data_IF_192988258906
#
_entry.id   IF_192988258906
#
_cell.length_a   1.000
_cell.length_b   1.000
_cell.length_c   1.000
_cell.angle_alpha   90.00
_cell.angle_beta   90.00
_cell.angle_gamma   90.00
#
_symmetry.space_group_name_H-M   'P 1'
#
loop_
_entity.id
_entity.type
_entity.pdbx_description
1 polymer ?
#
# COMPACT_ATOMS: atom_id res chain seq x y z
N UNK A 1 9.18 -29.99 -4.20
CA UNK A 1 8.43 -29.20 -3.65
C UNK A 1 9.20 -27.72 -3.56
N UNK A 2 9.52 -27.66 -2.46
CA UNK A 2 10.48 -26.18 -2.47
C UNK A 2 10.77 -25.66 -3.42
N UNK A 3 11.67 -26.21 -4.46
CA UNK A 3 12.64 -26.12 -5.80
C UNK A 3 11.46 -25.60 -6.99
N UNK A 4 10.44 -26.39 -7.11
CA UNK A 4 9.43 -26.48 -7.88
C UNK A 4 8.59 -24.84 -7.48
N UNK A 5 8.18 -24.27 -6.55
CA UNK A 5 7.42 -23.36 -5.51
C UNK A 5 8.58 -22.44 -5.76
N UNK A 6 9.53 -22.05 -5.87
CA UNK A 6 10.37 -21.21 -6.11
C UNK A 6 11.03 -21.25 -7.40
N UNK A 7 11.23 -21.89 -8.25
CA UNK A 7 11.16 -21.76 -9.93
C UNK A 7 9.42 -21.10 -10.68
N UNK A 8 8.33 -21.20 -10.10
CA UNK A 8 6.99 -20.56 -10.20
C UNK A 8 7.04 -19.07 -9.69
N UNK A 9 7.42 -18.74 -8.59
CA UNK A 9 7.68 -17.15 -8.08
C UNK A 9 8.75 -16.63 -8.98
N UNK A 10 9.42 -17.18 -9.42
CA UNK A 10 10.73 -16.53 -10.44
C UNK A 10 10.80 -16.35 -11.34
N UNK A 11 9.49 -16.71 -11.88
CA UNK A 11 9.16 -16.72 -13.54
C UNK A 11 10.05 -17.60 -15.02
N UNK A 12 10.70 -18.35 -13.94
CA UNK A 12 11.77 -19.11 -14.53
C UNK A 12 10.83 -20.43 -15.44
N UNK A 13 9.97 -20.60 -15.13
CA UNK A 13 9.11 -21.61 -15.87
C UNK A 13 8.71 -20.70 -16.76
N UNK A 14 9.03 -19.57 -17.62
CA UNK A 14 8.45 -19.09 -18.23
C UNK A 14 8.90 -19.26 -20.21
N UNK A 15 10.39 -19.72 -19.95
CA UNK A 15 11.19 -20.35 -20.93
C UNK A 15 11.13 -21.80 -21.56
N UNK A 16 10.31 -22.61 -20.86
CA UNK A 16 10.11 -23.82 -21.34
C UNK A 16 8.74 -24.29 -21.88
N UNK A 17 8.22 -23.44 -22.70
CA UNK A 17 6.95 -23.83 -23.24
C UNK A 17 5.69 -22.81 -22.03
N UNK A 18 4.51 -22.64 -23.12
CA UNK A 18 3.38 -21.07 -23.61
C UNK A 18 2.46 -21.54 -22.25
N UNK A 19 2.54 -22.28 -21.03
CA UNK A 19 1.22 -22.97 -20.39
C UNK A 19 2.23 -22.85 -18.66
N UNK A 20 3.18 -23.12 -18.33
CA UNK A 20 3.61 -23.76 -17.49
C UNK A 20 3.26 -22.74 -15.86
N UNK A 21 3.60 -21.22 -15.98
CA UNK A 21 2.63 -20.27 -15.50
C UNK A 21 1.54 -21.08 -14.49
N UNK A 22 0.96 -21.45 -15.04
CA UNK A 22 -0.68 -21.79 -14.78
C UNK A 22 -0.81 -23.50 -13.91
N UNK A 23 0.72 -23.65 -13.20
CA UNK A 23 0.77 -24.77 -12.41
C UNK A 23 1.54 -24.76 -11.65
N UNK A 24 1.07 -24.73 -9.94
CA UNK A 24 1.84 -24.63 -8.97
C UNK A 24 2.49 -26.28 -8.67
N UNK A 25 3.54 -26.42 -9.20
CA UNK A 25 4.13 -27.89 -8.46
C UNK A 25 4.12 -28.32 -6.64
N UNK A 26 3.02 -28.84 -6.85
CA UNK A 26 2.84 -29.54 -5.14
C UNK A 26 3.86 -30.63 -5.26
N UNK A 27 4.17 -31.13 -6.01
CA UNK A 27 4.85 -32.68 -5.54
C UNK A 27 5.40 -32.59 -7.24
N UNK A 28 6.54 -33.45 -7.24
CA UNK A 28 7.47 -33.90 -8.56
C UNK A 28 6.49 -34.42 -9.70
N UNK A 29 5.41 -34.78 -8.97
CA UNK A 29 4.40 -35.65 -10.06
C UNK A 29 3.38 -34.96 -9.92
N UNK A 30 3.19 -34.11 -9.52
CA UNK A 30 1.28 -33.26 -9.36
C UNK A 30 1.24 -32.04 -9.85
N UNK A 31 0.67 -31.46 -10.68
CA UNK A 31 0.67 -30.22 -10.62
C UNK A 31 -1.28 -29.94 -10.78
N UNK A 32 -0.86 -28.70 -10.09
CA UNK A 32 -2.27 -27.94 -9.75
C UNK A 32 -2.29 -27.13 -10.74
N UNK A 33 -3.64 -27.32 -11.54
CA UNK A 33 -4.30 -26.22 -12.75
C UNK A 33 -4.42 -24.61 -11.60
N UNK A 34 -4.41 -23.78 -12.67
CA UNK A 34 -4.81 -22.59 -12.18
C UNK A 34 -5.80 -22.06 -11.34
N UNK A 35 -6.90 -23.07 -12.56
CA UNK A 35 -8.28 -23.24 -11.99
C UNK A 35 -8.58 -22.95 -10.54
N UNK A 36 -8.16 -23.70 -10.13
CA UNK A 36 -8.19 -24.26 -8.44
C UNK A 36 -7.84 -23.24 -7.63
N UNK A 37 -6.75 -22.47 -7.87
CA UNK A 37 -6.31 -21.38 -7.01
C UNK A 37 -6.46 -20.16 -7.30
N UNK A 38 -7.08 -19.72 -8.98
CA UNK A 38 -7.86 -18.47 -8.87
C UNK A 38 -8.64 -18.14 -8.17
N UNK A 39 -9.70 -18.80 -7.84
CA UNK A 39 -11.05 -18.38 -6.91
C UNK A 39 -10.49 -17.83 -5.61
N UNK A 40 -9.76 -18.86 -5.00
CA UNK A 40 -9.32 -18.31 -3.49
C UNK A 40 -8.72 -17.08 -3.42
N UNK A 41 -7.78 -16.87 -4.70
CA UNK A 41 -7.47 -15.79 -4.95
C UNK A 41 -8.39 -14.85 -5.19
N UNK A 42 -9.13 -14.70 -6.03
CA UNK A 42 -9.67 -13.80 -6.63
C UNK A 42 -11.00 -13.60 -4.75
N UNK A 43 -11.39 -14.57 -4.29
CA UNK A 43 -11.53 -14.45 -3.01
C UNK A 43 -10.90 -13.24 -1.93
N UNK A 44 -9.65 -13.87 -1.89
CA UNK A 44 -8.38 -13.48 -1.09
C UNK A 44 -8.52 -11.55 -1.48
N UNK A 45 -8.57 -10.99 -2.72
CA UNK A 45 -8.51 -10.05 -2.88
C UNK A 45 -9.73 -8.99 -3.19
N UNK A 46 -10.86 -9.60 -3.38
CA UNK A 46 -12.14 -8.88 -3.21
C UNK A 46 -12.56 -8.04 -2.29
N UNK A 47 -11.78 -8.52 -0.89
CA UNK A 47 -12.17 -7.02 0.08
C UNK A 47 -11.72 -5.89 -0.17
N UNK A 48 -10.54 -6.15 -0.52
CA UNK A 48 -10.04 -4.76 -0.96
C UNK A 48 -10.64 -3.75 -1.39
N UNK A 49 -10.97 -3.57 -3.09
CA UNK A 49 -11.71 -3.18 -3.80
C UNK A 49 -13.09 -2.59 -3.33
N UNK A 50 -13.96 -3.60 -2.46
CA UNK A 50 -14.86 -3.64 -1.61
C UNK A 50 -14.82 -2.65 -0.44
N UNK A 51 -13.34 -2.69 0.22
CA UNK A 51 -13.23 -2.14 1.35
C UNK A 51 -12.92 -0.10 0.68
N UNK A 52 -12.46 -0.34 -0.44
CA UNK A 52 -12.23 1.11 -1.01
C UNK A 52 -13.63 1.75 -1.71
N UNK A 53 -14.54 0.83 -1.93
CA UNK A 53 -15.77 1.72 -2.42
C UNK A 53 -16.34 2.26 -0.79
N UNK A 54 -16.57 0.97 0.36
CA UNK A 54 -17.27 1.31 1.67
C UNK A 54 -16.78 2.60 1.56
N UNK A 55 -15.43 2.72 2.34
CA UNK A 55 -14.78 3.89 2.92
C UNK A 55 -15.07 5.52 1.47
N UNK A 56 -15.46 4.93 0.52
CA UNK A 56 -15.40 6.19 -0.53
C UNK A 56 -17.11 6.56 -0.28
N UNK A 57 -18.00 5.24 -0.76
CA UNK A 57 -19.74 5.52 -0.18
C UNK A 57 -19.89 6.09 1.13
N UNK A 58 -18.97 5.57 2.08
CA UNK A 58 -20.15 5.86 3.69
C UNK A 58 -19.23 7.61 4.05
N UNK A 59 -18.37 7.65 3.11
CA UNK A 59 -17.67 9.56 3.39
C UNK A 59 -19.10 9.95 2.90
N UNK A 60 -19.38 9.59 1.96
CA UNK A 60 -20.36 10.46 0.74
C UNK A 60 -21.61 10.48 1.92
N UNK A 61 -22.32 9.28 2.24
CA UNK A 61 -23.01 9.86 3.52
C UNK A 61 -23.07 10.48 4.56
N UNK A 62 -21.85 10.78 5.36
CA UNK A 62 -21.66 11.48 6.27
C UNK A 62 -21.47 13.16 6.26
N UNK A 63 -21.45 13.15 4.93
CA UNK A 63 -21.00 14.64 4.39
C UNK A 63 -22.88 14.83 4.01
N UNK A 64 -23.72 13.92 3.23
CA UNK A 64 -24.99 14.42 3.58
C UNK A 64 -25.96 14.29 4.61
N UNK A 65 -25.87 13.59 5.77
CA UNK A 65 -26.37 13.83 6.93
C UNK A 65 -25.74 14.79 7.72
N UNK A 66 -24.86 15.45 7.77
CA UNK A 66 -24.48 16.93 7.87
C UNK A 66 -25.11 18.04 7.54
N UNK A 67 -25.15 17.62 6.07
CA UNK A 67 -25.98 18.85 5.14
C UNK A 67 -27.58 19.00 5.71
N UNK A 68 -28.17 17.75 5.91
CA UNK A 68 -29.52 17.97 6.39
C UNK A 68 -29.81 18.33 7.52
N UNK A 69 -28.71 18.13 8.64
CA UNK A 69 -28.63 18.69 9.92
C UNK A 69 -28.54 20.30 9.96
N UNK A 70 -27.93 21.04 8.68
CA UNK A 70 -28.25 22.43 8.81
C UNK A 70 -29.56 22.89 8.19
N UNK A 71 -30.44 21.96 8.06
CA UNK A 71 -31.71 22.16 7.65
C UNK A 71 -32.99 22.06 8.43
N UNK A 72 -32.82 22.27 9.97
CA UNK A 72 -33.51 21.67 10.90
C UNK A 72 -33.79 23.35 11.89
N UNK A 73 -34.66 23.48 10.48
CA UNK A 73 -35.01 25.40 11.81
C UNK A 73 -35.98 24.99 12.77
N UNK A 74 -35.96 24.29 13.37
CA UNK A 74 -36.68 23.95 14.80
C UNK A 74 -36.58 24.63 15.78
N UNK A 75 -36.21 25.67 15.80
CA UNK A 75 -36.33 26.94 16.51
C UNK A 75 -36.30 28.36 16.24
N UNK A 76 -37.36 29.61 15.58
CA UNK A 76 -37.03 30.60 16.06
C UNK A 76 -38.96 30.96 15.89
N UNK A 77 -39.46 31.82 17.04
CA UNK A 77 -40.68 31.98 16.87
C UNK A 77 -40.88 33.89 16.55
N UNK A 78 -41.42 34.43 15.55
CA UNK A 78 -41.48 35.91 15.02
C UNK A 78 -40.87 36.67 15.00
N UNK A 79 -41.30 37.83 13.94
CA UNK A 79 -40.81 39.12 13.69
C UNK A 79 -40.01 39.63 12.73
N UNK A 80 -40.64 39.64 11.50
CA UNK A 80 -40.76 41.00 10.59
C UNK A 80 -39.26 41.93 9.91
N UNK A 81 -39.20 41.87 9.21
CA UNK A 81 -39.34 42.63 8.11
C UNK A 81 -38.88 42.54 6.50
N UNK A 82 -39.23 43.15 6.05
CA UNK A 82 -38.85 43.11 4.36
C UNK A 82 -37.56 43.59 4.33
N UNK A 83 -36.59 42.96 3.26
CA UNK A 83 -35.72 44.02 2.60
C UNK A 83 -35.32 43.06 1.46
N UNK A 84 -35.85 43.75 -0.04
CA UNK A 84 -34.74 42.78 -1.42
C UNK A 84 -33.45 43.01 -0.84
N UNK A 85 -32.91 41.75 -1.44
CA UNK A 85 -31.35 41.78 -2.17
C UNK A 85 -31.39 40.42 -2.97
N UNK A 86 -30.53 40.72 -3.80
CA UNK A 86 -30.04 40.17 -5.15
C UNK A 86 -30.01 38.64 -4.76
N UNK A 87 -30.48 37.76 -6.01
CA UNK A 87 -30.03 36.54 -6.34
C UNK A 87 -28.57 35.97 -6.62
N UNK A 88 -28.18 36.29 -5.30
CA UNK A 88 -26.49 35.67 -5.73
C UNK A 88 -26.65 34.18 -5.19
N UNK A 89 -26.73 33.77 -6.49
CA UNK A 89 -26.26 32.38 -6.68
C UNK A 89 -24.97 31.86 -5.82
N UNK A 90 -24.91 31.90 -4.65
CA UNK A 90 -24.10 31.36 -3.86
C UNK A 90 -23.20 30.06 -4.68
N UNK A 91 -22.11 30.25 -4.58
CA UNK A 91 -21.60 28.84 -5.61
C UNK A 91 -21.11 27.71 -4.19
N UNK A 92 -21.56 27.76 -3.23
CA UNK A 92 -21.50 26.76 -2.47
C UNK A 92 -21.71 25.08 -2.30
N UNK A 93 -21.20 24.73 -3.91
CA UNK A 93 -21.24 23.46 -4.06
C UNK A 93 -19.64 23.17 -4.02
N UNK A 94 -19.18 23.12 -2.66
CA UNK A 94 -17.72 22.87 -2.13
C UNK A 94 -17.60 21.83 -2.63
N UNK A 95 -17.40 21.05 -3.42
CA UNK A 95 -17.40 19.64 -4.46
C UNK A 95 -16.26 18.91 -3.46
N UNK A 96 -16.76 17.61 -2.62
CA UNK A 96 -16.49 16.33 -2.02
C UNK A 96 -14.69 15.48 -3.04
N UNK A 97 -14.85 16.33 -4.06
CA UNK A 97 -13.50 15.99 -5.30
C UNK A 97 -12.30 16.28 -4.75
N UNK A 98 -12.15 17.24 -4.49
CA UNK A 98 -10.53 17.92 -3.96
C UNK A 98 -9.98 16.99 -2.99
N UNK A 99 -10.72 15.98 -1.93
CA UNK A 99 -10.09 15.54 -0.91
C UNK A 99 -9.55 14.21 -1.23
N UNK A 100 -10.53 13.40 -2.48
CA UNK A 100 -9.93 12.44 -3.31
C UNK A 100 -8.65 12.48 -3.82
N UNK A 101 -8.58 13.68 -4.40
CA UNK A 101 -7.61 14.03 -5.94
C UNK A 101 -6.10 14.10 -4.47
N UNK A 102 -6.59 14.90 -3.52
CA UNK A 102 -5.33 14.87 -2.88
C UNK A 102 -4.29 13.68 -2.54
N UNK A 103 -5.64 12.81 -2.10
CA UNK A 103 -5.64 11.20 -1.68
C UNK A 103 -4.67 10.31 -2.38
N UNK A 104 -4.99 10.50 -4.02
CA UNK A 104 -5.17 9.79 -4.94
C UNK A 104 -3.21 10.49 -5.30
N UNK A 105 -3.19 11.65 -5.25
CA UNK A 105 -1.92 12.79 -5.12
C UNK A 105 -0.74 11.80 -4.20
N UNK A 106 -1.34 11.76 -3.45
CA UNK A 106 -0.21 11.03 -2.01
C UNK A 106 0.08 9.57 -2.79
N UNK A 107 -0.58 9.00 -2.90
CA UNK A 107 -0.15 7.29 -3.48
C UNK A 107 0.48 7.36 -5.06
N UNK A 108 -0.17 8.04 -5.96
CA UNK A 108 0.94 8.50 -6.94
C UNK A 108 2.08 8.79 -6.37
N UNK A 109 2.59 9.80 -5.65
CA UNK A 109 3.78 10.19 -5.11
C UNK A 109 4.40 9.29 -4.62
N UNK A 110 3.98 8.36 -3.48
CA UNK A 110 4.72 7.35 -2.70
C UNK A 110 5.08 6.05 -4.28
N UNK A 111 4.26 6.08 -5.31
CA UNK A 111 4.74 4.54 -5.91
C UNK A 111 5.28 5.56 -6.93
N UNK A 112 5.56 6.60 -7.14
CA UNK A 112 6.43 7.37 -8.38
C UNK A 112 8.26 7.37 -7.46
N UNK A 113 8.55 7.42 -6.17
CA UNK A 113 9.06 7.09 -4.94
C UNK A 113 9.40 5.98 -5.43
N UNK A 114 8.69 4.73 -5.05
CA UNK A 114 9.28 3.18 -5.24
C UNK A 114 9.68 2.55 -6.26
N UNK A 115 9.00 3.57 -7.37
CA UNK A 115 9.91 3.07 -8.98
C UNK A 115 11.20 3.82 -9.40
N UNK A 116 11.70 4.88 -7.89
CA UNK A 116 13.38 4.87 -8.12
C UNK A 116 13.51 4.72 -7.69
N UNK A 117 13.21 4.41 -6.19
CA UNK A 117 13.76 3.17 -5.23
C UNK A 117 14.31 1.92 -5.94
N UNK A 118 13.37 1.41 -6.60
CA UNK A 118 13.78 0.21 -7.51
C UNK A 118 14.42 0.08 -8.63
N UNK A 119 15.54 1.24 -8.66
CA UNK A 119 16.24 1.47 -9.33
C UNK A 119 17.73 1.27 -9.21
N UNK A 120 17.54 1.55 -7.94
CA UNK A 120 18.63 1.92 -6.72
C UNK A 120 19.58 0.86 -6.45
N UNK A 121 18.96 -0.71 -6.11
CA UNK A 121 20.34 -1.70 -5.79
C UNK A 121 21.12 -1.83 -6.86
N UNK A 122 20.53 -2.01 -8.02
CA UNK A 122 21.28 -1.94 -9.85
C UNK A 122 22.53 -1.27 -9.76
N UNK A 123 22.27 0.22 -9.45
CA UNK A 123 22.95 1.61 -9.54
C UNK A 123 24.02 1.31 -8.43
N UNK A 124 23.85 0.75 -7.34
CA UNK A 124 25.12 0.74 -5.98
C UNK A 124 25.85 -0.64 -6.85
N UNK A 125 25.43 -1.76 -7.19
CA UNK A 125 26.04 -3.20 -7.85
C UNK A 125 26.96 -2.35 -8.72
N UNK A 126 27.17 -0.76 -9.41
CA UNK A 126 27.84 -0.97 -10.15
C UNK A 126 29.16 0.15 -9.64
N UNK A 127 29.38 0.25 -8.29
CA UNK A 127 30.35 0.54 -7.61
C UNK A 127 30.93 -0.56 -7.41
N UNK A 128 32.47 -0.47 -7.53
CA UNK A 128 33.08 -1.35 -7.30
C UNK A 128 33.68 -1.30 -5.72
N UNK A 129 34.13 -2.81 -4.79
CA UNK A 129 34.47 -3.16 -3.95
C UNK A 129 33.68 -2.36 -2.59
N UNK A 130 32.51 -2.71 -2.87
CA UNK A 130 31.37 -2.07 -1.73
C UNK A 130 30.59 -3.39 -1.07
N UNK A 131 31.11 -3.35 0.27
CA UNK A 131 30.66 -4.41 1.01
C UNK A 131 29.07 -5.09 1.21
N UNK A 132 28.26 -5.88 1.00
CA UNK A 132 26.84 -5.78 0.67
C UNK A 132 25.89 -5.16 1.86
N UNK A 133 26.68 -5.45 3.10
CA UNK A 133 26.12 -5.30 4.48
C UNK A 133 26.14 -3.30 4.21
N UNK A 134 26.80 -2.89 3.51
CA UNK A 134 27.40 -1.50 3.34
C UNK A 134 26.63 -0.87 2.60
N UNK A 135 26.20 -1.96 1.43
CA UNK A 135 25.68 -1.39 0.11
C UNK A 135 24.00 -0.89 0.51
N UNK A 136 23.20 -2.19 1.47
CA UNK A 136 22.21 -2.56 2.15
C UNK A 136 21.70 -0.56 3.20
N UNK A 137 22.59 -0.84 3.61
CA UNK A 137 22.27 0.73 4.82
C UNK A 137 22.27 1.97 3.98
N UNK A 138 23.46 2.11 3.00
CA UNK A 138 23.57 2.82 2.05
C UNK A 138 22.12 3.41 0.99
N UNK A 139 21.46 1.75 0.75
CA UNK A 139 20.42 2.02 -0.01
C UNK A 139 19.08 2.00 0.67
N UNK A 140 18.89 1.87 1.93
CA UNK A 140 18.07 2.35 3.06
C UNK A 140 17.94 4.20 3.23
N UNK A 141 19.25 4.46 3.71
CA UNK A 141 19.59 5.90 3.52
C UNK A 141 19.27 6.80 2.61
N UNK A 142 19.75 6.70 1.30
CA UNK A 142 19.35 7.35 -0.18
C UNK A 142 17.27 6.98 -0.81
N UNK A 143 17.03 5.86 0.28
CA UNK A 143 15.44 5.70 -0.20
C UNK A 143 14.72 6.33 0.80
N UNK A 144 15.09 6.89 1.76
CA UNK A 144 14.71 7.53 3.38
C UNK A 144 14.90 8.92 2.87
N UNK A 145 16.05 9.74 2.33
CA UNK A 145 16.55 11.30 1.85
C UNK A 145 15.18 11.32 0.83
N UNK A 146 15.33 10.20 -0.08
CA UNK A 146 14.61 10.44 -1.71
C UNK A 146 12.61 10.85 -0.93
N UNK A 147 12.45 9.77 0.22
CA UNK A 147 11.07 10.13 0.23
C UNK A 147 10.70 11.37 0.77
N UNK A 148 11.69 11.79 2.09
CA UNK A 148 11.57 13.06 2.60
C UNK A 148 11.74 14.13 1.77
N UNK A 149 12.25 13.95 0.41
CA UNK A 149 12.55 14.81 -0.22
C UNK A 149 11.30 15.34 -1.31
N UNK A 150 10.68 14.09 -2.01
CA UNK A 150 9.51 14.29 -2.37
C UNK A 150 8.01 14.97 -1.34
N UNK A 151 8.62 14.16 -0.02
CA UNK A 151 7.62 15.07 0.91
C UNK A 151 7.40 16.46 0.81
N UNK A 152 8.62 16.88 1.16
CA UNK A 152 9.40 18.12 1.52
C UNK A 152 8.71 19.17 0.48
N UNK A 153 8.99 18.43 -0.80
CA UNK A 153 8.19 19.17 -2.23
C UNK A 153 7.04 19.54 -2.42
N UNK A 154 6.60 18.40 -1.81
CA UNK A 154 4.78 18.19 -1.79
C UNK A 154 4.36 19.26 -0.94
N UNK A 155 4.86 19.28 0.31
CA UNK A 155 4.47 20.02 1.16
C UNK A 155 4.44 21.88 1.03
N UNK A 156 5.57 21.95 0.28
CA UNK A 156 5.80 23.35 -0.30
C UNK A 156 5.23 23.98 -1.25
N UNK A 157 5.01 22.62 -2.24
CA UNK A 157 4.10 23.56 -3.23
C UNK A 157 2.63 23.88 -2.45
N UNK A 158 2.10 22.66 -1.63
CA UNK A 158 0.69 22.89 -1.49
C UNK A 158 0.55 24.26 -0.27
N UNK A 159 1.98 24.26 0.12
CA UNK A 159 1.99 25.86 0.98
C UNK A 159 1.71 27.15 0.58
N UNK A 160 2.36 26.82 -0.78
CA UNK A 160 2.65 28.66 -1.61
C UNK A 160 1.28 28.19 -2.65
N UNK A 161 0.73 27.30 -2.72
CA UNK A 161 -0.61 27.33 -3.67
C UNK A 161 -2.45 27.48 -3.56
N UNK A 162 -2.03 27.93 -1.97
CA UNK A 162 -2.90 27.89 -0.84
C UNK A 162 -3.38 27.67 0.91
N UNK A 163 -3.75 28.75 1.26
CA UNK A 163 -3.87 28.37 2.85
C UNK A 163 -5.09 27.86 3.54
N UNK A 164 -5.57 27.64 2.35
CA UNK A 164 -6.78 26.77 2.91
C UNK A 164 -7.19 25.44 2.93
N UNK A 165 -5.70 24.53 2.32
CA UNK A 165 -6.12 23.12 2.40
C UNK A 165 -5.34 22.28 3.32
N UNK A 166 -5.07 23.22 4.68
CA UNK A 166 -5.02 22.23 6.13
C UNK A 166 -5.93 21.61 6.48
N UNK A 167 -6.91 22.15 5.67
CA UNK A 167 -8.39 20.86 6.70
C UNK A 167 -8.74 19.65 5.30
N UNK A 168 -8.14 19.69 4.25
CA UNK A 168 -8.27 18.90 3.15
C UNK A 168 -7.40 17.35 3.57
N UNK A 169 -6.51 17.40 4.05
CA UNK A 169 -5.44 16.35 4.08
C UNK A 169 -5.75 15.17 5.58
N UNK A 170 -6.90 15.70 6.23
CA UNK A 170 -7.83 15.00 7.40
C UNK A 170 -8.43 13.97 7.55
N UNK A 171 -8.62 13.37 6.31
CA UNK A 171 -9.32 12.10 6.17
C UNK A 171 -8.27 10.90 5.70
N UNK A 172 -8.23 10.21 6.78
CA UNK A 172 -7.26 9.04 6.54
C UNK A 172 -7.84 7.89 5.67
N UNK A 173 -9.45 7.61 6.52
CA UNK A 173 -10.32 6.78 5.46
C UNK A 173 -10.24 7.05 3.94
N UNK A 174 -9.89 8.53 3.39
CA UNK A 174 -9.96 8.67 2.02
C UNK A 174 -8.82 8.22 1.35
N UNK A 175 -7.68 8.27 2.48
CA UNK A 175 -6.07 7.73 1.66
C UNK A 175 -6.42 6.16 2.11
N UNK A 176 -6.89 5.95 2.83
CA UNK A 176 -6.76 4.52 3.31
C UNK A 176 -7.89 3.73 1.81
N UNK A 177 -8.65 4.20 1.36
CA UNK A 177 -9.37 3.87 0.59
C UNK A 177 -8.93 3.79 -1.06
N UNK A 178 -7.91 5.23 -0.87
CA UNK A 178 -7.17 5.17 -2.48
C UNK A 178 -5.56 3.77 -2.49
N UNK A 179 -5.44 3.87 -1.27
CA UNK A 179 -4.30 2.94 -1.23
C UNK A 179 -4.43 1.06 -1.52
N UNK A 180 -6.12 1.48 -0.88
CA UNK A 180 -6.32 -0.31 -1.15
C UNK A 180 -6.72 -0.23 -2.47
N UNK A 181 -7.32 0.81 -3.04
CA UNK A 181 -7.58 0.76 -4.28
C UNK A 181 -6.51 0.19 -5.24
N UNK A 182 -5.18 1.23 -5.47
CA UNK A 182 -3.85 0.67 -5.78
C UNK A 182 -3.45 -0.73 -5.57
N UNK A 183 -3.86 -1.19 -4.38
CA UNK A 183 -3.48 -1.89 -3.84
C UNK A 183 -4.08 -3.36 -4.33
N UNK A 184 -5.37 -2.93 -4.56
CA UNK A 184 -5.67 -4.17 -5.80
C UNK A 184 -6.00 -4.05 -6.92
N UNK A 185 -5.23 -3.00 -7.56
CA UNK A 185 -5.01 -2.95 -8.79
C UNK A 185 -3.74 -3.54 -9.22
N UNK A 186 -2.93 -3.17 -8.11
CA UNK A 186 -1.16 -4.13 -8.25
C UNK A 186 -1.36 -5.56 -7.96
N UNK A 187 -1.89 -5.84 -7.28
CA UNK A 187 -2.17 -7.50 -7.16
C UNK A 187 -2.95 -7.88 -8.23
N UNK A 188 -3.95 -7.30 -8.85
CA UNK A 188 -4.25 -7.76 -10.21
C UNK A 188 -3.71 -7.88 -11.36
N UNK A 189 -3.01 -6.42 -11.34
CA UNK A 189 -1.90 -6.81 -12.32
C UNK A 189 -0.85 -7.88 -12.18
N UNK A 190 -0.47 -7.58 -11.24
CA UNK A 190 0.62 -8.93 -10.90
C UNK A 190 0.17 -10.14 -11.35
N UNK A 191 -0.74 -10.49 -10.85
CA UNK A 191 -1.50 -11.60 -11.32
C UNK A 191 -1.47 -11.97 -13.11
N UNK A 192 -1.25 -11.06 -14.01
CA UNK A 192 -0.83 -11.53 -15.06
C UNK A 192 0.37 -11.30 -15.24
N UNK A 193 1.19 -10.72 -14.54
CA UNK A 193 2.68 -10.91 -14.91
C UNK A 193 3.26 -11.82 -14.29
N UNK A 194 2.96 -12.25 -12.76
CA UNK A 194 3.42 -13.50 -11.95
C UNK A 194 2.12 -13.44 -10.88
N UNK A 195 1.38 -14.90 -11.23
CA UNK A 195 0.35 -15.46 -10.92
C UNK A 195 0.89 -15.75 -9.44
N UNK A 196 1.74 -16.67 -9.15
CA UNK A 196 2.20 -17.23 -7.96
C UNK A 196 2.81 -16.31 -7.12
N UNK A 197 3.67 -15.48 -7.54
CA UNK A 197 4.10 -14.39 -7.31
C UNK A 197 3.16 -13.82 -6.28
N UNK A 198 1.96 -12.98 -7.25
CA UNK A 198 1.04 -12.19 -6.95
C UNK A 198 -0.22 -13.20 -5.86
N UNK A 199 -0.38 -14.30 -6.06
CA UNK A 199 -1.23 -15.09 -4.52
C UNK A 199 -0.18 -15.03 -3.29
N UNK A 200 0.94 -15.15 -3.56
CA UNK A 200 2.13 -15.68 -2.22
C UNK A 200 2.18 -13.76 -1.64
N UNK A 201 2.04 -13.21 -2.32
CA UNK A 201 1.94 -11.97 -2.15
C UNK A 201 0.91 -10.99 -1.52
N UNK A 202 -0.49 -11.56 -1.64
CA UNK A 202 -1.91 -11.21 -1.66
C UNK A 202 -2.18 -11.78 -0.17
N UNK A 203 -1.08 -13.15 0.14
CA UNK A 203 -1.41 -13.61 1.68
C UNK A 203 -0.97 -12.95 2.53
N UNK A 204 -0.39 -11.50 2.65
CA UNK A 204 1.01 -10.92 3.47
C UNK A 204 0.00 -9.30 3.11
N UNK A 205 0.05 -9.03 2.10
CA UNK A 205 -0.67 -7.78 1.58
C UNK A 205 -1.96 -7.22 1.89
N UNK A 206 -3.11 -8.19 1.77
CA UNK A 206 -4.58 -8.48 2.00
C UNK A 206 -4.60 -7.80 3.26
N UNK A 207 -4.28 -8.46 4.47
CA UNK A 207 -3.97 -8.75 5.91
C UNK A 207 -4.05 -7.19 5.86
N UNK A 208 -2.39 -7.08 5.84
CA UNK A 208 -1.56 -5.47 6.24
C UNK A 208 -2.51 -4.14 5.96
N UNK A 209 -3.52 -4.50 4.73
CA UNK A 209 -3.98 -3.52 4.09
C UNK A 209 -5.62 -2.91 4.87
N UNK A 210 -6.05 -4.19 5.16
CA UNK A 210 -7.15 -4.79 5.76
C UNK A 210 -6.79 -3.56 7.35
N UNK A 211 -5.98 -4.07 7.99
CA UNK A 211 -6.25 -4.32 9.62
C UNK A 211 -5.68 -2.59 9.78
N UNK A 212 -5.08 -1.96 9.21
CA UNK A 212 -4.06 -0.58 9.12
C UNK A 212 -5.63 0.08 9.45
N UNK A 213 -5.40 0.91 10.95
CA UNK A 213 -6.15 1.55 11.48
C UNK A 213 -4.51 2.87 11.94
N UNK A 214 -5.37 4.30 11.94
CA UNK A 214 -4.73 5.37 12.86
C UNK A 214 -4.78 4.74 14.39
N UNK A 215 -3.30 5.16 14.78
CA UNK A 215 -3.16 4.58 16.32
C UNK A 215 -4.54 5.08 17.74
N UNK A 216 -4.65 5.82 17.33
CA UNK A 216 -5.20 7.26 17.98
C UNK A 216 -6.54 6.69 18.17
N UNK A 217 -7.28 6.24 17.01
CA UNK A 217 -8.63 6.03 16.74
C UNK A 217 -8.54 4.40 17.86
N UNK A 218 -7.62 3.59 17.58
CA UNK A 218 -6.99 2.40 18.52
C UNK A 218 -7.47 2.50 19.80
N UNK A 219 -6.50 3.49 20.55
CA UNK A 219 -6.68 3.83 21.90
C UNK A 219 -8.11 4.18 22.63
N UNK A 220 -8.99 4.38 21.58
CA UNK A 220 -10.59 4.86 22.13
C UNK A 220 -11.21 3.34 21.60
N UNK A 221 -10.64 2.52 21.20
CA UNK A 221 -11.90 0.81 21.41
C UNK A 221 -11.67 0.72 22.30
N UNK A 222 -12.90 -0.70 22.78
CA UNK A 222 -12.29 -1.71 23.43
C UNK A 222 -11.19 -2.29 23.96
N UNK A 223 -10.45 -2.66 25.19
CA UNK A 223 -9.21 -2.68 25.35
C UNK A 223 -8.72 -4.17 24.12
N UNK A 224 -9.47 -5.32 24.44
CA UNK A 224 -9.09 -6.96 23.52
C UNK A 224 -9.16 -6.42 21.96
N UNK A 225 -9.99 -5.02 21.56
CA UNK A 225 -9.91 -4.98 19.99
C UNK A 225 -8.85 -3.99 20.24
N UNK A 226 -8.51 -3.04 20.77
CA UNK A 226 -7.41 -2.31 20.44
C UNK A 226 -6.44 -3.04 20.27
N UNK A 227 -5.66 -4.07 21.52
CA UNK A 227 -4.71 -4.93 21.33
C UNK A 227 -4.56 -5.92 20.31
N UNK A 228 -5.25 -6.71 19.99
CA UNK A 228 -5.40 -7.01 18.63
C UNK A 228 -5.36 -6.18 17.99
N UNK A 229 -6.03 -4.90 16.93
CA UNK A 229 -4.98 -4.11 16.11
C UNK A 229 -3.52 -3.55 16.27
N UNK A 230 -3.44 -3.52 17.40
CA UNK A 230 -1.95 -2.99 17.71
C UNK A 230 -1.06 -4.02 17.37
N UNK A 231 -1.28 -5.39 17.79
CA UNK A 231 -0.57 -6.50 17.55
C UNK A 231 -0.23 -6.54 16.36
N UNK A 232 -1.41 -6.54 15.62
CA UNK A 232 -1.72 -6.80 13.75
C UNK A 232 -1.22 -5.63 13.24
N UNK A 233 -0.76 -4.51 13.54
CA UNK A 233 -0.19 -3.73 13.09
C UNK A 233 1.33 -3.77 13.61
N UNK A 234 1.60 -4.12 14.32
CA UNK A 234 2.77 -4.69 14.40
C UNK A 234 3.60 -5.60 13.93
N UNK A 235 2.78 -6.96 13.85
CA UNK A 235 3.55 -7.64 12.83
C UNK A 235 3.23 -7.63 11.73
N UNK A 236 2.50 -6.84 10.97
CA UNK A 236 2.21 -6.69 9.67
C UNK A 236 2.73 -5.38 9.07
N UNK A 237 3.19 -4.27 10.26
CA UNK A 237 4.08 -3.49 9.86
C UNK A 237 5.07 -3.75 10.18
N UNK A 238 6.20 -5.08 10.28
CA UNK A 238 7.31 -5.53 10.30
C UNK A 238 7.48 -6.73 9.28
N UNK A 239 6.30 -7.33 9.23
CA UNK A 239 6.42 -8.36 7.55
C UNK A 239 5.93 -7.55 6.79
N UNK A 240 5.35 -6.44 6.61
CA UNK A 240 4.81 -5.55 5.26
C UNK A 240 6.39 -5.35 4.61
N UNK A 241 7.54 -5.09 5.48
CA UNK A 241 8.92 -4.17 4.52
C UNK A 241 9.29 -5.65 4.36
N UNK A 242 9.54 -5.38 2.63
CA UNK A 242 10.24 -6.45 2.48
C UNK A 242 11.92 -6.74 2.94
N UNK A 243 12.79 -6.08 2.89
CA UNK A 243 13.79 -6.49 3.93
C UNK A 243 13.71 -7.35 5.06
N UNK A 244 12.99 -6.69 5.90
CA UNK A 244 12.19 -7.58 7.11
C UNK A 244 11.68 -9.13 7.21
N UNK A 245 11.06 -9.08 6.28
CA UNK A 245 10.02 -10.44 5.48
C UNK A 245 11.50 -11.36 5.31
N UNK A 246 11.91 -10.79 4.24
CA UNK A 246 13.37 -11.57 4.26
C UNK A 246 14.21 -12.17 4.88
N UNK A 247 14.55 -11.47 5.58
CA UNK A 247 15.79 -11.54 6.90
C UNK A 247 14.68 -12.66 8.13
N UNK A 248 13.58 -12.32 8.48
CA UNK A 248 12.98 -13.48 9.20
C UNK A 248 12.71 -14.69 8.25
N UNK A 249 12.06 -14.67 7.04
CA UNK A 249 12.17 -15.83 6.50
C UNK A 249 14.18 -16.84 6.87
N UNK A 250 14.41 -15.70 5.38
CA UNK A 250 16.10 -16.20 6.16
C UNK A 250 16.70 -17.05 7.58
N UNK A 251 15.84 -15.77 8.34
CA UNK A 251 16.70 -16.29 9.84
C UNK A 251 15.87 -17.71 10.46
N UNK A 252 14.15 -17.95 10.00
CA UNK A 252 13.72 -19.20 10.34
C UNK A 252 14.29 -20.63 8.96
N UNK A 253 14.80 -20.02 8.08
CA UNK A 253 15.06 -21.35 7.61
C UNK A 253 16.94 -22.20 8.07
N UNK A 254 17.71 -20.93 7.88
CA UNK A 254 18.96 -20.68 7.83
C UNK A 254 19.65 -21.26 9.34
N UNK A 255 18.85 -20.65 10.26
CA UNK A 255 19.05 -19.75 11.94
C UNK A 255 19.55 -18.33 12.11
N UNK A 256 19.14 -17.45 12.91
CA UNK A 256 19.59 -16.40 13.17
C UNK A 256 20.85 -16.00 13.28
N UNK A 257 21.61 -16.93 13.52
CA UNK A 257 23.08 -16.56 13.70
C UNK A 257 23.90 -16.36 12.45
N UNK A 258 23.48 -16.69 11.27
CA UNK A 258 24.16 -16.73 10.29
C UNK A 258 23.37 -15.42 9.07
N UNK A 259 22.69 -14.89 9.90
CA UNK A 259 21.63 -13.75 8.55
C UNK A 259 22.61 -12.60 9.00
N UNK A 260 22.97 -11.86 7.70
CA UNK A 260 23.26 -10.48 7.63
C UNK A 260 22.52 -9.85 6.87
N UNK A 261 22.43 -8.30 7.24
CA UNK A 261 21.79 -7.40 6.74
C UNK A 261 22.01 -7.39 4.67
N UNK A 262 23.61 -7.46 4.73
CA UNK A 262 23.89 -7.27 3.17
C UNK A 262 22.99 -8.31 2.40
N UNK A 263 22.84 -10.03 3.09
CA UNK A 263 22.19 -11.07 2.48
C UNK A 263 20.69 -10.43 1.77
N UNK A 264 20.23 -9.56 2.06
CA UNK A 264 19.14 -9.05 1.48
C UNK A 264 19.50 -8.40 -0.11
N UNK A 265 20.98 -7.90 -0.08
CA UNK A 265 21.34 -6.63 -1.45
C UNK A 265 21.51 -7.94 -2.38
N UNK A 266 22.04 -8.97 -1.43
CA UNK A 266 22.64 -10.24 -2.77
C UNK A 266 21.53 -10.61 -3.09
N UNK A 267 20.15 -10.25 -2.69
CA UNK A 267 19.18 -11.53 -3.16
C UNK A 267 18.35 -10.42 -4.13
N UNK A 268 18.34 -9.36 -4.06
CA UNK A 268 17.40 -8.58 -4.49
C UNK A 268 18.49 -8.19 -6.19
N UNK A 269 19.79 -8.36 -5.63
CA UNK A 269 20.52 -8.15 -7.20
C UNK A 269 20.69 -9.85 -7.98
N UNK A 270 20.54 -10.72 -7.02
CA UNK A 270 19.84 -11.97 -7.60
C UNK A 270 18.63 -12.11 -8.49
N UNK A 271 17.47 -11.43 -7.96
CA UNK A 271 16.16 -11.40 -8.97
C UNK A 271 16.32 -10.15 -9.72
N UNK A 272 17.43 -8.98 -9.43
CA UNK A 272 17.20 -8.27 -10.67
C UNK A 272 17.84 -9.07 -11.88
N UNK A 273 19.02 -9.63 -11.91
CA UNK A 273 19.96 -10.41 -12.88
C UNK A 273 18.92 -11.44 -13.72
N UNK A 274 18.43 -12.05 -13.29
CA UNK A 274 17.21 -13.10 -13.09
C UNK A 274 15.74 -12.66 -13.86
N UNK A 275 15.76 -11.15 -13.83
CA UNK A 275 14.50 -10.59 -14.46
C UNK A 275 13.28 -10.96 -13.55
N UNK A 276 13.54 -11.28 -12.43
CA UNK A 276 12.19 -11.66 -11.60
C UNK A 276 11.07 -10.95 -11.28
N UNK A 277 9.67 -11.48 -11.50
CA UNK A 277 8.67 -10.86 -11.26
C UNK A 277 8.80 -10.68 -10.04
N UNK A 278 9.35 -11.44 -9.09
CA UNK A 278 9.61 -10.70 -7.53
C UNK A 278 10.10 -9.64 -7.28
N UNK A 279 11.11 -9.42 -7.90
CA UNK A 279 11.75 -7.77 -8.06
C UNK A 279 10.45 -6.58 -7.93
N UNK A 280 9.75 -6.89 -9.18
CA UNK A 280 8.89 -6.15 -9.28
C UNK A 280 7.61 -5.86 -8.43
N UNK A 281 7.18 -7.12 -7.49
CA UNK A 281 6.36 -7.45 -6.83
C UNK A 281 6.70 -6.38 -5.55
N UNK A 282 8.25 -6.56 -4.66
CA UNK A 282 8.65 -6.16 -4.16
C UNK A 282 8.49 -4.89 -3.84
N UNK A 283 8.95 -4.25 -4.94
CA UNK A 283 9.21 -2.61 -4.99
C UNK A 283 8.34 -2.02 -5.49
N UNK A 284 7.67 -2.33 -6.46
CA UNK A 284 6.86 -1.72 -6.96
C UNK A 284 4.99 -2.07 -6.60
N UNK A 285 4.75 -2.87 -5.68
CA UNK A 285 3.79 -3.24 -4.95
C UNK A 285 3.61 -3.01 -3.32
N UNK A 286 4.12 -3.96 -2.83
CA UNK A 286 4.86 -4.01 -1.74
C UNK A 286 5.26 -2.90 -0.93
N UNK A 287 6.49 -2.41 -1.21
CA UNK A 287 7.13 -1.18 -0.64
C UNK A 287 5.93 0.14 -0.29
N UNK A 288 5.39 0.50 -1.62
CA UNK A 288 4.77 2.00 -1.69
C UNK A 288 3.78 1.45 -0.60
N UNK A 289 2.77 0.32 -0.66
CA UNK A 289 1.73 -0.15 0.07
C UNK A 289 2.36 -0.03 1.66
N UNK A 290 3.74 -0.48 1.76
CA UNK A 290 3.96 -0.69 3.41
C UNK A 290 3.90 0.89 3.50
N UNK A 291 4.69 1.78 2.97
CA UNK A 291 4.50 2.97 3.36
C UNK A 291 3.72 3.88 3.41
N UNK A 292 2.61 3.97 2.64
CA UNK A 292 1.11 4.61 2.43
C UNK A 292 0.72 3.89 4.06
N UNK A 293 0.54 2.33 4.28
CA UNK A 293 0.10 2.04 5.28
C UNK A 293 0.79 2.49 6.75
N UNK A 294 1.81 2.88 6.69
CA UNK A 294 2.32 3.57 7.68
C UNK A 294 2.09 5.33 8.02
N UNK A 295 1.59 5.74 6.61
CA UNK A 295 1.35 7.68 6.69
C UNK A 295 -0.08 6.99 7.57
N UNK A 296 -1.15 5.67 7.20
CA UNK A 296 -2.37 6.01 7.78
C UNK A 296 -2.03 5.26 9.18
N UNK A 297 -1.02 4.78 9.51
CA UNK A 297 -1.38 4.19 11.09
C UNK A 297 -0.54 5.53 11.82
N UNK A 298 0.11 6.24 11.48
CA UNK A 298 0.52 7.42 11.71
C UNK A 298 -0.28 8.58 12.17
N UNK A 299 -1.61 8.61 11.48
CA UNK A 299 -2.20 9.61 10.96
C UNK A 299 -2.74 10.37 12.50
N UNK A 300 -3.01 11.91 12.71
CA UNK A 300 -3.16 12.42 13.83
C UNK A 300 -4.52 12.81 14.03
#
# INVERSE_FOLDING_TARGET
LVEGTIRSINNLLEKFHQSFFLYLLTAPNRFVSVGVYMIPFMLLILPLPVLAAALYLGKSSSDFSNAANLVDFSKVNKKQSLSHHAYDLDPSFSLPSWQWVNAVKIVLLVHAWAAIVSVLPCLLDQLPNRAPTTSFFVWIVLSTLLLLSTWYSCSTYQGLVGGLQEACCNNWAVLKAATVGFASIGLGLMSVINFATAQIGAMLLVPMCLFVHPIKHICKAVKMRAAILIISNLVFGVLGFPPAAFLLLKGMSEGFSNVTPGDFVDWVETLWSWNSATYLYLFLVQLPCWVLCLFILLHR
#
